data_IF_249048481068
#
_entry.id   IF_249048481068
#
_cell.length_a   1.000
_cell.length_b   1.000
_cell.length_c   1.000
_cell.angle_alpha   90.00
_cell.angle_beta   90.00
_cell.angle_gamma   90.00
#
_symmetry.space_group_name_H-M   'P 1'
#
loop_
_entity.id
_entity.type
_entity.pdbx_description
1 polymer ?
#
# COMPACT_ATOMS: atom_id res chain seq x y z
N UNK A 1 0.88 5.95 -58.23
CA UNK A 1 0.10 6.02 -57.44
C UNK A 1 -0.06 4.96 -56.29
N UNK A 2 0.45 5.80 -55.30
CA UNK A 2 0.89 5.07 -54.27
C UNK A 2 -0.19 4.87 -52.99
N UNK A 3 0.02 3.96 -52.00
CA UNK A 3 -0.76 3.01 -51.37
C UNK A 3 -0.39 3.49 -49.81
N UNK A 4 -1.25 4.28 -49.46
CA UNK A 4 -1.32 5.32 -47.42
C UNK A 4 -1.27 3.81 -47.08
N UNK A 5 0.22 3.08 -46.53
CA UNK A 5 0.06 2.07 -45.02
C UNK A 5 0.13 2.99 -44.22
N UNK A 6 -1.26 2.44 -43.54
CA UNK A 6 -1.48 2.94 -42.01
C UNK A 6 -0.82 2.36 -40.93
N UNK A 7 -0.16 3.34 -40.12
CA UNK A 7 1.09 2.35 -39.28
C UNK A 7 -0.10 1.69 -37.95
N UNK A 8 0.21 1.17 -37.33
CA UNK A 8 -0.55 0.38 -35.87
C UNK A 8 -0.20 1.37 -34.41
N UNK A 9 -0.56 2.11 -33.99
CA UNK A 9 -0.79 3.13 -33.03
C UNK A 9 -0.06 2.33 -31.67
N UNK A 10 0.73 1.90 -31.29
CA UNK A 10 0.88 1.38 -29.85
C UNK A 10 0.61 2.38 -28.68
N UNK A 11 -0.64 2.48 -28.51
CA UNK A 11 -1.12 2.92 -27.11
C UNK A 11 -0.65 2.27 -26.25
N UNK A 12 -0.31 3.03 -24.85
CA UNK A 12 0.37 2.06 -23.46
C UNK A 12 -1.04 1.78 -22.95
N UNK A 13 -1.16 0.25 -22.94
CA UNK A 13 -2.68 -0.13 -21.80
C UNK A 13 -1.88 -0.17 -20.56
N UNK A 14 -1.78 1.20 -20.05
CA UNK A 14 -2.03 1.23 -18.46
C UNK A 14 -3.15 1.23 -17.91
N UNK A 15 -4.40 1.42 -18.34
CA UNK A 15 -5.31 1.03 -17.55
C UNK A 15 -5.77 -0.71 -17.12
N UNK A 16 -4.68 -0.74 -15.68
CA UNK A 16 -5.66 -1.96 -15.00
C UNK A 16 -7.24 -1.88 -14.74
N UNK A 17 -7.75 -2.16 -15.74
CA UNK A 17 -9.26 -2.85 -15.92
C UNK A 17 -9.04 -4.22 -15.00
N UNK A 18 -9.50 -3.95 -14.08
CA UNK A 18 -9.66 -5.05 -12.72
C UNK A 18 -10.05 -4.31 -11.77
N UNK A 19 -11.12 -5.05 -11.57
CA UNK A 19 -11.58 -4.91 -9.99
C UNK A 19 -11.38 -6.34 -9.36
N UNK A 20 -10.58 -6.54 -9.58
CA UNK A 20 -9.64 -7.65 -8.78
C UNK A 20 -8.75 -7.40 -7.63
N UNK A 21 -9.47 -7.66 -6.73
CA UNK A 21 -9.08 -7.34 -5.30
C UNK A 21 -7.28 -8.49 -5.06
N UNK A 22 -6.60 -8.82 -6.32
CA UNK A 22 -5.48 -9.95 -6.24
C UNK A 22 -3.90 -9.29 -6.30
N UNK A 23 -4.17 -8.11 -6.68
CA UNK A 23 -2.34 -7.49 -6.40
C UNK A 23 -1.44 -8.52 -5.57
N UNK A 24 -1.80 -8.49 -4.26
CA UNK A 24 -0.89 -9.25 -3.42
C UNK A 24 -1.64 -10.70 -2.77
N UNK A 25 -2.50 -10.99 -3.74
CA UNK A 25 -2.17 -12.67 -3.49
C UNK A 25 -4.00 -12.84 -3.15
N UNK A 26 -4.28 -14.08 -2.42
CA UNK A 26 -5.39 -14.50 -1.96
C UNK A 26 -6.10 -13.38 -0.82
N UNK A 27 -7.70 -13.20 -1.12
CA UNK A 27 -7.94 -12.72 -0.05
C UNK A 27 -8.34 -13.41 1.35
N UNK A 28 -7.46 -12.44 2.22
CA UNK A 28 -7.19 -12.89 3.39
C UNK A 28 -8.88 -13.54 3.82
N UNK A 29 -8.70 -14.60 4.67
CA UNK A 29 -10.13 -14.75 5.44
C UNK A 29 -10.74 -14.09 6.47
N UNK A 30 -10.62 -13.12 6.95
CA UNK A 30 -10.76 -12.03 8.21
C UNK A 30 -10.28 -11.01 8.11
N UNK A 31 -10.81 -9.62 8.83
CA UNK A 31 -10.77 -8.22 8.05
C UNK A 31 -10.37 -8.32 9.73
N UNK A 32 -9.83 -7.22 10.15
CA UNK A 32 -8.91 -6.71 11.54
C UNK A 32 -9.89 -5.76 12.47
N UNK A 33 -10.39 -6.69 13.67
CA UNK A 33 -11.62 -6.43 14.57
C UNK A 33 -10.50 -6.54 16.16
N UNK A 34 -11.31 -6.03 17.00
CA UNK A 34 -10.42 -5.45 18.38
C UNK A 34 -9.97 -6.71 18.88
N UNK A 35 -9.99 -7.93 18.95
CA UNK A 35 -10.28 -9.42 19.37
C UNK A 35 -9.45 -10.06 18.82
N UNK A 36 -8.92 -10.15 17.67
CA UNK A 36 -8.75 -11.04 16.12
C UNK A 36 -6.96 -10.26 16.25
N UNK A 37 -6.43 -9.28 16.33
CA UNK A 37 -5.34 -8.77 15.68
C UNK A 37 -4.05 -9.38 15.80
N UNK A 38 -4.20 -10.57 16.52
CA UNK A 38 -2.97 -11.72 16.44
C UNK A 38 -3.01 -12.45 14.84
N UNK A 39 -4.08 -13.08 14.63
CA UNK A 39 -4.49 -13.48 13.54
C UNK A 39 -4.71 -12.73 12.34
N UNK A 40 -4.82 -11.47 12.10
CA UNK A 40 -4.89 -10.63 11.42
C UNK A 40 -3.44 -10.20 11.19
N UNK A 41 -2.75 -10.33 12.18
CA UNK A 41 -1.32 -9.55 11.68
C UNK A 41 -0.24 -10.62 11.34
N UNK A 42 -0.80 -12.14 11.73
CA UNK A 42 0.10 -13.26 11.22
C UNK A 42 0.13 -13.69 10.07
N UNK A 43 -1.61 -13.15 9.18
CA UNK A 43 -1.82 -13.20 7.82
C UNK A 43 -1.23 -12.29 6.71
N UNK A 44 -1.59 -11.18 7.79
CA UNK A 44 -1.16 -9.53 6.70
C UNK A 44 0.76 -9.91 6.52
N UNK A 45 1.55 -10.18 7.67
CA UNK A 45 2.70 -10.71 7.67
C UNK A 45 3.01 -11.99 6.59
N UNK A 46 2.33 -13.14 6.35
CA UNK A 46 2.66 -14.05 5.33
C UNK A 46 3.06 -12.82 4.03
N UNK A 47 1.37 -12.45 3.62
CA UNK A 47 2.13 -11.75 2.34
C UNK A 47 3.13 -10.71 1.77
N UNK A 48 3.13 -9.79 3.50
CA UNK A 48 4.35 -8.78 3.45
C UNK A 48 5.58 -9.74 3.18
N UNK A 49 5.86 -10.75 3.77
CA UNK A 49 7.18 -11.71 3.28
C UNK A 49 6.90 -12.29 1.75
N UNK A 50 5.90 -12.89 1.51
CA UNK A 50 5.61 -12.64 0.50
C UNK A 50 6.42 -12.56 -1.09
N UNK A 51 5.71 -11.10 -0.54
CA UNK A 51 6.24 -10.38 -1.67
C UNK A 51 7.66 -9.44 -1.44
N UNK A 52 8.17 -9.75 -0.65
CA UNK A 52 9.24 -8.99 -0.31
C UNK A 52 9.29 -7.56 -0.04
N UNK A 53 8.16 -7.54 0.64
CA UNK A 53 7.62 -6.05 1.21
C UNK A 53 8.45 -5.39 2.60
N UNK A 54 9.00 -6.58 3.12
CA UNK A 54 9.58 -6.29 4.49
C UNK A 54 10.17 -4.88 4.32
N UNK A 55 11.31 -4.45 4.01
CA UNK A 55 11.87 -2.93 4.07
C UNK A 55 10.73 -1.91 3.80
N UNK A 56 9.79 -2.18 2.97
CA UNK A 56 8.67 -1.18 2.95
C UNK A 56 8.09 -0.88 4.37
N UNK A 57 8.01 -1.66 5.25
CA UNK A 57 6.87 -1.75 6.46
C UNK A 57 7.69 -1.25 7.42
N UNK A 58 9.20 -1.73 7.89
CA UNK A 58 9.58 -1.34 8.88
C UNK A 58 10.58 0.10 8.54
N UNK A 59 11.18 0.27 7.35
CA UNK A 59 11.95 1.57 7.24
C UNK A 59 11.54 1.86 5.85
N UNK A 60 10.91 2.85 5.88
CA UNK A 60 10.09 3.22 4.01
C UNK A 60 11.61 3.88 3.23
N UNK A 61 11.84 3.92 2.66
CA UNK A 61 12.67 4.65 2.08
C UNK A 61 11.69 5.12 0.97
N UNK A 62 11.42 6.63 1.23
CA UNK A 62 11.07 7.68 -0.15
C UNK A 62 11.60 8.14 -0.97
N UNK A 63 11.50 7.73 -2.30
CA UNK A 63 12.45 8.67 -3.41
C UNK A 63 12.16 10.10 -3.53
N UNK A 64 12.90 10.99 -3.58
CA UNK A 64 12.89 12.26 -4.18
C UNK A 64 11.57 12.40 -5.28
N UNK A 65 10.96 13.62 -5.08
CA UNK A 65 9.69 13.58 -6.05
C UNK A 65 10.48 14.51 -7.23
N UNK A 66 11.57 15.10 -6.83
CA UNK A 66 12.20 16.18 -7.76
C UNK A 66 13.34 15.59 -7.78
N UNK A 67 14.13 15.37 -8.98
CA UNK A 67 16.35 14.95 -8.91
C UNK A 67 16.91 16.63 -8.45
N UNK A 68 16.13 17.70 -8.99
CA UNK A 68 16.75 18.72 -9.04
C UNK A 68 15.90 20.63 -8.91
N UNK A 69 15.90 20.86 -8.77
CA UNK A 69 15.47 22.70 -8.49
C UNK A 69 14.51 22.63 -9.91
N UNK A 70 15.79 22.07 -11.42
CA UNK A 70 15.11 22.83 -12.50
C UNK A 70 13.86 21.93 -12.97
N UNK A 71 13.62 20.21 -12.52
CA UNK A 71 12.81 19.74 -12.52
C UNK A 71 11.76 19.97 -12.04
N UNK A 72 11.93 20.31 -10.42
CA UNK A 72 10.59 20.91 -9.62
C UNK A 72 10.04 22.33 -10.46
N UNK A 73 10.70 23.00 -10.91
CA UNK A 73 10.44 24.26 -11.51
C UNK A 73 9.69 23.74 -13.06
N UNK A 74 10.03 22.95 -13.33
CA UNK A 74 9.63 22.47 -15.15
C UNK A 74 8.43 21.36 -14.45
N UNK A 75 7.99 20.90 -13.23
CA UNK A 75 7.18 20.04 -12.99
C UNK A 75 6.93 18.35 -13.12
N UNK A 76 8.63 18.35 -13.77
CA UNK A 76 9.23 17.01 -13.70
C UNK A 76 9.23 15.93 -12.93
N UNK A 77 8.14 15.08 -12.67
CA UNK A 77 8.63 13.87 -11.25
C UNK A 77 9.70 12.78 -11.68
N UNK A 78 10.33 12.79 -10.90
CA UNK A 78 11.19 11.69 -10.91
C UNK A 78 10.47 9.94 -11.08
N UNK A 79 11.08 9.02 -12.10
CA UNK A 79 10.45 8.09 -12.51
C UNK A 79 10.44 6.93 -11.73
N UNK A 80 11.64 7.18 -10.56
CA UNK A 80 11.37 6.41 -9.23
C UNK A 80 10.81 6.79 -8.45
N UNK A 81 10.34 8.06 -8.26
CA UNK A 81 9.19 8.56 -7.11
C UNK A 81 7.42 8.21 -7.54
N UNK A 82 7.27 8.33 -9.07
CA UNK A 82 6.25 7.50 -9.81
C UNK A 82 6.03 5.90 -9.26
N UNK A 83 6.72 5.35 -10.10
CA UNK A 83 6.92 4.00 -9.49
C UNK A 83 6.74 3.17 -8.33
N UNK A 84 7.38 4.01 -6.97
CA UNK A 84 7.34 3.84 -5.63
C UNK A 84 5.75 4.11 -5.30
N UNK A 85 5.44 5.56 -5.93
CA UNK A 85 3.68 5.67 -4.85
C UNK A 85 2.49 5.26 -5.67
N UNK A 86 2.95 4.37 -7.07
CA UNK A 86 1.98 3.37 -7.36
C UNK A 86 2.00 2.49 -6.91
N UNK A 87 3.15 1.93 -6.35
CA UNK A 87 3.27 0.46 -5.02
C UNK A 87 2.80 0.77 -3.95
N UNK A 88 2.76 2.16 -3.13
CA UNK A 88 2.95 2.64 -2.45
C UNK A 88 1.32 2.35 -2.01
N UNK A 89 0.92 3.17 -2.69
CA UNK A 89 -1.13 3.68 -2.73
C UNK A 89 -1.86 2.05 -3.14
N UNK A 90 -0.90 0.99 -4.13
CA UNK A 90 -1.31 -0.03 -4.03
C UNK A 90 -1.43 -0.49 -2.97
N UNK A 91 -0.62 -1.14 -2.43
CA UNK A 91 -0.59 -1.46 -0.64
C UNK A 91 -1.45 -1.36 0.31
N UNK A 92 -1.03 0.09 0.44
CA UNK A 92 -2.34 1.00 1.13
C UNK A 92 -3.88 0.77 0.96
N UNK A 93 -3.84 0.70 -0.49
CA UNK A 93 -5.39 0.53 -0.65
C UNK A 93 -6.13 -1.04 -0.08
N UNK A 94 -4.78 -2.32 -0.22
CA UNK A 94 -5.15 -3.34 0.06
C UNK A 94 -5.33 -3.63 1.71
N UNK A 95 -4.13 -2.66 2.08
CA UNK A 95 -4.46 -2.97 3.55
C UNK A 95 -5.67 -2.43 4.23
N UNK A 96 -6.13 -1.08 4.03
CA UNK A 96 -7.61 -1.06 4.25
C UNK A 96 -8.32 -1.61 3.44
N UNK A 97 -8.60 -2.12 2.87
CA UNK A 97 -9.20 -3.57 2.62
C UNK A 97 -9.77 -4.60 3.73
N UNK A 98 -8.41 -4.89 4.10
CA UNK A 98 -8.00 -6.00 5.40
C UNK A 98 -8.96 -5.17 6.78
N UNK A 99 -9.11 -3.94 6.76
CA UNK A 99 -9.33 -3.65 7.83
C UNK A 99 -10.73 -3.50 8.21
N UNK A 100 -11.69 -3.95 9.15
CA UNK A 100 -13.00 -3.68 9.43
C UNK A 100 -13.45 -1.94 9.87
N UNK A 101 -14.63 -1.79 9.31
CA UNK A 101 -15.43 -0.60 9.59
C UNK A 101 -15.26 0.32 10.89
N UNK A 102 -15.05 -0.99 12.32
CA UNK A 102 -14.89 -0.19 13.28
C UNK A 102 -13.54 -0.12 13.80
N UNK A 103 -12.50 -0.44 13.14
CA UNK A 103 -10.92 -0.15 13.21
C UNK A 103 -10.41 1.12 12.56
N UNK A 104 -11.17 1.24 11.27
CA UNK A 104 -11.05 2.19 10.28
C UNK A 104 -10.83 3.40 10.11
N UNK A 105 -11.56 4.13 11.47
CA UNK A 105 -11.53 5.66 11.79
C UNK A 105 -9.84 5.41 12.25
N UNK A 106 -9.54 5.01 12.98
CA UNK A 106 -8.23 5.00 13.56
C UNK A 106 -7.06 5.24 12.73
N UNK A 107 -7.15 4.91 11.07
CA UNK A 107 -6.45 5.20 10.42
C UNK A 107 -6.15 6.16 8.80
N UNK A 108 -7.74 6.52 9.53
CA UNK A 108 -7.81 7.91 8.47
C UNK A 108 -6.98 9.07 7.71
N UNK A 109 -6.08 9.41 9.15
CA UNK A 109 -4.94 10.56 8.57
C UNK A 109 -3.63 9.90 7.94
N UNK A 110 -3.56 8.70 7.97
CA UNK A 110 -2.50 7.68 6.85
C UNK A 110 -2.59 7.91 5.27
N UNK A 111 -1.01 8.03 5.08
CA UNK A 111 -1.26 8.45 3.43
C UNK A 111 -0.54 7.65 2.86
N UNK A 112 0.37 6.84 3.72
CA UNK A 112 1.22 5.77 3.54
C UNK A 112 1.05 4.24 3.96
N UNK A 113 1.39 3.62 3.22
CA UNK A 113 1.33 2.13 3.82
C UNK A 113 2.09 1.65 4.76
N UNK A 114 3.29 2.31 5.36
CA UNK A 114 4.05 2.33 6.50
C UNK A 114 2.97 2.99 7.82
N UNK A 115 2.48 3.65 7.85
CA UNK A 115 1.77 4.43 8.16
C UNK A 115 0.55 3.81 9.07
N UNK A 116 -0.26 3.09 8.11
CA UNK A 116 -1.04 2.66 8.47
C UNK A 116 -0.65 1.16 9.60
N UNK A 117 0.25 0.43 8.77
CA UNK A 117 0.87 -0.67 9.47
C UNK A 117 1.42 -0.12 10.89
N UNK A 118 2.01 0.94 11.43
CA UNK A 118 2.94 1.52 12.43
C UNK A 118 1.68 1.82 13.12
N UNK A 119 0.49 2.48 12.92
CA UNK A 119 -0.52 3.04 13.79
C UNK A 119 -1.37 2.20 14.26
N UNK A 120 -1.36 0.87 13.41
CA UNK A 120 -2.38 -0.23 13.83
C UNK A 120 -1.33 -0.80 15.13
N UNK A 121 -0.26 -1.31 14.79
CA UNK A 121 0.26 -2.12 15.82
C UNK A 121 0.70 -1.26 17.05
N UNK A 122 0.61 -0.06 16.99
CA UNK A 122 0.84 0.82 18.10
C UNK A 122 -0.45 1.06 18.99
N UNK A 123 -1.61 0.88 17.96
CA UNK A 123 -3.06 0.77 18.78
C UNK A 123 -2.90 -0.61 20.08
N UNK A 124 -3.01 -1.71 19.07
CA UNK A 124 -3.28 -2.74 19.63
C UNK A 124 -1.77 -3.32 20.41
N UNK A 125 -0.45 -2.57 20.29
CA UNK A 125 0.36 -3.20 21.63
C UNK A 125 -0.24 -2.25 22.96
N UNK A 126 -0.65 -0.76 22.71
CA UNK A 126 -1.48 -0.03 23.77
C UNK A 126 -1.94 -1.01 24.89
N UNK A 127 -3.13 -1.62 23.53
CA UNK A 127 -4.66 -2.53 24.23
C UNK A 127 -4.48 -3.71 24.79
N UNK A 128 -3.23 -4.26 24.23
CA UNK A 128 -2.46 -5.69 24.56
C UNK A 128 -2.07 -5.58 26.24
N UNK A 129 -1.19 -4.06 25.98
CA UNK A 129 -0.30 -3.92 27.55
C UNK A 129 -1.25 -3.59 28.64
N UNK A 130 -2.57 -2.59 28.34
CA UNK A 130 -2.99 -2.32 29.36
C UNK A 130 -3.98 -3.82 29.77
N UNK A 131 -4.34 -4.70 29.01
CA UNK A 131 -5.30 -5.84 29.88
C UNK A 131 -4.33 -6.81 30.67
N UNK A 132 -3.26 -6.78 30.03
CA UNK A 132 -2.21 -7.42 31.42
C UNK A 132 -1.92 -6.99 32.62
N UNK A 133 -1.84 -5.26 32.85
CA UNK A 133 -2.19 -4.65 34.29
C UNK A 133 -3.47 -4.67 34.32
N UNK A 134 -4.80 -5.00 34.48
CA UNK A 134 -5.63 -5.02 34.60
C UNK A 134 -6.51 -6.29 35.44
N UNK A 135 -5.31 -7.30 35.12
CA UNK A 135 -5.74 -8.63 35.59
C UNK A 135 -4.96 -8.85 37.03
#
# INVERSE_FOLDING_TARGET
MAISQQEPQSQPSLFLNSTNHNVFGPKLSIKLQENNFLLWNQQVKGIILSHKLHKFVANPQIPLIFKSDKDHLANKVFDEYETWIVQDQAFFSWLLSTISKLVLPRVLSCKHRYQIWDQIHKHFNIVMKGRVHQL
#
